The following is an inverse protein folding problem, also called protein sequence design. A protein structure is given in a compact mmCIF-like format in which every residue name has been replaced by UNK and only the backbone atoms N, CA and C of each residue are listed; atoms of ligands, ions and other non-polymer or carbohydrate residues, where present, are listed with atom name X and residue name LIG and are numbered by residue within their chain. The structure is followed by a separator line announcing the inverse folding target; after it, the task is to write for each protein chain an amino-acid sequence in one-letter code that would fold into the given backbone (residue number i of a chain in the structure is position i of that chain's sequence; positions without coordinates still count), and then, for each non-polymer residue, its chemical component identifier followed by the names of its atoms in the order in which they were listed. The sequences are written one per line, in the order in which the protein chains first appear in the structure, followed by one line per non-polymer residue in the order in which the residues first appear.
data_IF_908447685468
#
_entry.id   IF_908447685468
#
_cell.length_a   1.000
_cell.length_b   1.000
_cell.length_c   1.000
_cell.angle_alpha   90.00
_cell.angle_beta   90.00
_cell.angle_gamma   90.00
#
_symmetry.space_group_name_H-M   'P 1'
#
loop_
_entity.id
_entity.type
_entity.pdbx_description
1 polymer ?
#
# COMPACT_ATOMS: atom_id res chain seq x y z
N UNK A 1 -4.69 -25.41 -6.57
CA UNK A 1 -5.66 -24.86 -6.35
C UNK A 1 -4.35 -23.82 -4.65
N UNK A 2 -4.92 -23.10 -4.20
CA UNK A 2 -4.31 -21.96 -3.69
C UNK A 2 -2.23 -22.77 -2.85
N UNK A 3 -3.49 -23.80 -1.84
CA UNK A 3 -2.26 -24.47 -1.10
C UNK A 3 -1.27 -24.93 -1.61
N UNK A 4 -1.05 -25.52 -2.67
CA UNK A 4 -0.12 -25.93 -3.59
C UNK A 4 0.79 -25.18 -3.98
N UNK A 5 0.38 -24.05 -4.39
CA UNK A 5 1.03 -22.60 -4.98
C UNK A 5 2.10 -22.67 -4.12
N UNK A 6 1.66 -22.56 -2.26
CA UNK A 6 1.94 -21.98 -1.23
C UNK A 6 2.92 -23.23 -0.67
N UNK A 7 2.98 -24.26 -1.11
CA UNK A 7 3.63 -25.43 -0.42
C UNK A 7 4.81 -25.58 -1.71
N UNK A 8 4.87 -25.43 -2.72
CA UNK A 8 5.79 -25.16 -3.90
C UNK A 8 6.83 -24.07 -3.65
N UNK A 9 5.99 -22.50 -2.97
CA UNK A 9 6.95 -21.49 -2.96
C UNK A 9 7.63 -21.97 -1.61
N UNK A 10 7.01 -22.50 -0.48
CA UNK A 10 7.52 -22.84 0.62
C UNK A 10 7.50 -21.32 1.36
N UNK A 11 6.80 -21.75 2.80
CA UNK A 11 6.66 -20.50 3.76
C UNK A 11 7.64 -19.66 4.04
N UNK A 12 9.03 -20.54 4.24
CA UNK A 12 10.27 -19.40 4.40
C UNK A 12 10.45 -18.55 3.26
N UNK A 13 10.56 -18.76 2.01
CA UNK A 13 10.61 -17.93 1.14
C UNK A 13 9.55 -17.09 0.71
N UNK A 14 8.08 -17.27 0.97
CA UNK A 14 7.52 -16.43 1.18
C UNK A 14 7.20 -14.79 2.55
N UNK A 15 7.62 -15.64 3.37
CA UNK A 15 8.38 -14.59 4.76
C UNK A 15 9.34 -13.96 4.06
N UNK A 16 10.16 -14.65 3.82
CA UNK A 16 11.53 -13.64 3.15
C UNK A 16 11.32 -12.14 2.33
N UNK A 17 10.30 -13.15 1.53
CA UNK A 17 10.17 -11.84 0.36
C UNK A 17 9.26 -10.81 0.88
N UNK A 18 8.04 -11.18 1.80
CA UNK A 18 7.48 -10.59 2.52
C UNK A 18 8.27 -9.24 3.27
N UNK A 19 9.59 -9.73 3.45
CA UNK A 19 9.68 -9.11 5.10
C UNK A 19 10.50 -7.97 4.02
N UNK A 20 11.39 -8.32 3.19
CA UNK A 20 12.06 -7.50 2.12
C UNK A 20 10.89 -6.43 1.43
N UNK A 21 10.31 -6.91 0.64
CA UNK A 21 8.97 -6.01 0.28
C UNK A 21 8.54 -4.72 0.54
N UNK A 22 8.08 -5.08 2.65
CA UNK A 22 7.55 -4.48 3.06
C UNK A 22 8.46 -3.45 3.50
N UNK A 23 9.94 -3.87 3.94
CA UNK A 23 11.15 -3.37 3.88
C UNK A 23 11.10 -1.97 3.18
N UNK A 24 11.58 -2.38 2.19
CA UNK A 24 11.22 -1.77 0.65
C UNK A 24 10.21 -0.45 0.42
N UNK A 25 8.87 -0.75 0.84
CA UNK A 25 7.85 -0.07 0.85
C UNK A 25 7.78 0.94 1.66
N UNK A 26 7.94 0.85 3.25
CA UNK A 26 8.66 1.73 4.03
C UNK A 26 9.55 3.13 3.36
N UNK A 27 10.50 2.30 3.08
CA UNK A 27 11.49 3.65 2.36
C UNK A 27 10.69 4.66 1.53
N UNK A 28 10.49 3.51 0.63
CA UNK A 28 9.80 4.32 -0.71
C UNK A 28 8.48 5.27 0.37
N UNK A 29 7.88 5.00 1.05
CA UNK A 29 6.75 5.95 1.39
C UNK A 29 6.96 6.79 2.27
N UNK A 30 8.32 6.72 3.28
CA UNK A 30 9.20 7.91 3.59
C UNK A 30 9.36 8.50 2.97
N UNK A 31 10.39 8.27 1.98
CA UNK A 31 11.12 8.82 0.60
C UNK A 31 10.10 9.85 -0.19
N UNK A 32 8.78 9.44 -0.14
CA UNK A 32 7.98 10.08 -0.94
C UNK A 32 7.33 11.10 -0.01
N UNK A 33 7.52 11.55 1.08
CA UNK A 33 7.38 12.33 2.67
C UNK A 33 5.77 12.01 3.12
N UNK A 34 5.47 10.75 2.91
CA UNK A 34 4.69 10.05 3.95
C UNK A 34 5.21 9.13 5.41
N UNK A 35 4.10 9.61 5.76
CA UNK A 35 4.16 9.00 7.43
C UNK A 35 3.66 7.67 7.17
N UNK A 36 4.29 6.41 7.64
CA UNK A 36 4.40 5.12 7.80
C UNK A 36 3.86 4.78 9.60
N UNK A 37 2.73 4.33 9.73
CA UNK A 37 2.09 3.84 11.39
C UNK A 37 2.28 2.42 11.76
N UNK A 38 2.32 2.02 10.26
CA UNK A 38 3.06 0.67 10.72
C UNK A 38 4.34 0.12 12.00
N UNK A 39 4.89 -0.51 12.36
CA UNK A 39 6.00 -0.72 13.52
C UNK A 39 6.79 -0.90 12.23
N UNK A 40 8.22 -0.23 12.75
CA UNK A 40 9.33 -0.45 12.13
C UNK A 40 9.87 -1.67 11.70
N UNK A 41 10.09 -2.67 12.80
CA UNK A 41 10.51 -4.00 13.59
C UNK A 41 9.58 -4.67 12.84
N UNK A 42 10.26 -5.44 11.90
CA UNK A 42 9.76 -6.38 10.96
C UNK A 42 9.37 -7.87 11.81
N UNK A 43 10.09 -7.77 13.05
CA UNK A 43 9.46 -9.18 13.93
C UNK A 43 8.12 -8.63 14.76
N UNK A 44 8.02 -6.86 14.66
CA UNK A 44 5.86 -6.88 14.90
C UNK A 44 5.67 -6.01 13.73
N UNK A 45 5.33 -6.97 12.66
CA UNK A 45 4.48 -6.74 11.36
C UNK A 45 4.30 -7.96 11.00
N UNK A 46 3.27 -7.65 10.23
CA UNK A 46 2.65 -9.06 9.03
C UNK A 46 3.55 -8.34 8.14
N UNK A 47 2.44 -8.83 6.95
CA UNK A 47 3.19 -8.41 5.28
C UNK A 47 2.09 -6.71 4.94
N UNK A 48 1.58 -6.54 6.04
CA UNK A 48 1.00 -5.30 5.71
C UNK A 48 1.53 -4.35 6.06
N UNK A 49 1.65 -2.87 5.50
CA UNK A 49 2.19 -1.46 5.65
C UNK A 49 0.90 -0.48 5.64
N UNK A 50 0.98 0.48 6.32
CA UNK A 50 -0.19 1.48 6.69
C UNK A 50 0.56 2.48 6.21
N UNK A 51 0.77 3.80 5.37
CA UNK A 51 0.83 4.64 4.85
C UNK A 51 -0.43 5.66 4.95
N UNK A 52 -0.07 6.81 5.85
CA UNK A 52 -0.32 7.79 6.83
C UNK A 52 -0.69 9.17 6.00
N UNK A 53 -1.89 9.86 5.65
CA UNK A 53 -2.09 11.51 5.17
C UNK A 53 -3.15 11.74 5.25
N UNK A 54 -3.11 13.20 5.53
CA UNK A 54 -4.42 13.79 5.86
C UNK A 54 -5.35 13.21 5.03
N UNK A 55 -5.27 13.25 3.54
CA UNK A 55 -6.32 13.11 2.76
C UNK A 55 -5.91 11.39 2.48
N UNK A 56 -5.79 10.79 3.07
CA UNK A 56 -5.39 9.48 3.25
C UNK A 56 -6.89 8.49 2.52
N UNK A 57 -8.09 9.30 2.86
CA UNK A 57 -9.50 8.70 2.44
C UNK A 57 -9.48 8.58 0.90
N UNK A 58 -9.55 10.01 0.67
CA UNK A 58 -9.62 10.33 -0.61
C UNK A 58 -8.36 9.72 -1.71
N UNK A 59 -6.93 10.03 -1.03
CA UNK A 59 -6.56 9.31 -1.88
C UNK A 59 -5.91 7.90 -2.05
N UNK A 60 -6.78 6.89 -1.32
CA UNK A 60 -7.38 5.54 -1.01
C UNK A 60 -8.32 5.30 -2.49
N UNK A 61 -9.52 6.03 -2.05
CA UNK A 61 -10.75 6.21 -2.93
C UNK A 61 -10.26 6.34 -4.46
N UNK A 62 -9.51 7.21 -4.64
CA UNK A 62 -8.59 7.74 -5.88
C UNK A 62 -7.97 6.58 -6.72
N UNK A 63 -6.89 6.11 -5.65
CA UNK A 63 -6.09 4.54 -6.08
C UNK A 63 -7.01 3.56 -6.46
N UNK A 64 -7.86 2.88 -6.05
CA UNK A 64 -9.48 2.09 -6.12
C UNK A 64 -9.96 2.83 -7.30
N UNK A 65 -10.20 3.71 -7.64
CA UNK A 65 -10.81 3.84 -8.72
C UNK A 65 -9.73 4.10 -10.00
N UNK A 66 -8.52 4.15 -9.87
CA UNK A 66 -7.29 3.68 -10.86
C UNK A 66 -6.86 2.16 -10.92
N UNK A 67 -7.54 1.30 -9.77
CA UNK A 67 -7.51 -0.25 -10.11
C UNK A 67 -6.60 -0.46 -9.55
N UNK A 68 -5.64 -0.08 -8.52
CA UNK A 68 -4.54 0.05 -7.36
C UNK A 68 -5.71 -0.88 -5.96
N UNK A 69 -6.14 -1.94 -5.78
CA UNK A 69 -6.29 -2.80 -4.88
C UNK A 69 -5.66 -2.38 -3.98
N UNK A 70 -6.01 -1.38 -2.94
CA UNK A 70 -5.78 -1.16 -1.43
C UNK A 70 -7.13 -1.15 -0.24
N UNK A 71 -6.82 -0.76 0.82
CA UNK A 71 -7.55 -0.80 2.08
C UNK A 71 -7.30 0.38 2.83
N UNK A 72 -8.35 1.20 3.26
CA UNK A 72 -8.28 2.63 3.75
C UNK A 72 -8.62 2.48 5.40
N UNK A 73 -8.25 2.61 6.36
CA UNK A 73 -8.61 2.09 7.94
C UNK A 73 -8.34 3.70 8.39
N UNK A 74 -9.77 4.40 8.85
CA UNK A 74 -9.75 5.33 9.53
C UNK A 74 -8.85 5.66 10.78
N UNK A 75 -8.19 7.18 10.77
CA UNK A 75 -6.87 7.43 11.62
C UNK A 75 -5.52 6.47 11.52
N UNK A 76 -5.60 5.72 10.08
CA UNK A 76 -4.08 4.71 10.31
C UNK A 76 -3.35 5.06 8.79
N UNK A 77 -4.47 5.24 8.24
CA UNK A 77 -3.70 5.32 6.57
C UNK A 77 -4.37 4.47 5.60
N UNK A 78 -3.80 4.26 4.43
CA UNK A 78 -3.64 3.62 3.23
C UNK A 78 -2.86 2.28 3.26
N UNK A 79 -3.83 1.04 3.62
CA UNK A 79 -3.16 -0.17 3.42
C UNK A 79 -2.65 -1.08 2.61
N UNK A 80 -1.61 -1.43 2.21
CA UNK A 80 -0.89 -1.65 1.00
C UNK A 80 -0.43 -2.80 1.53
N UNK A 81 -0.42 -4.58 1.04
CA UNK A 81 -0.65 -5.74 1.44
C UNK A 81 0.19 -6.50 0.09
N UNK A 82 1.82 -6.34 -0.27
CA UNK A 82 2.52 -7.12 -1.31
C UNK A 82 2.23 -8.76 -0.83
N UNK A 83 2.00 -9.60 -1.88
CA UNK A 83 2.21 -10.90 -1.56
C UNK A 83 3.67 -11.68 -2.23
N UNK A 84 3.86 -12.89 -2.28
CA UNK A 84 4.13 -13.69 -3.07
C UNK A 84 4.04 -13.40 -4.35
N UNK A 85 2.98 -13.01 -5.03
CA UNK A 85 3.01 -12.67 -6.43
C UNK A 85 3.08 -11.27 -7.06
N UNK A 86 3.22 -10.15 -5.91
CA UNK A 86 3.86 -8.74 -6.28
C UNK A 86 5.12 -8.53 -6.73
N UNK A 87 5.49 -7.69 -7.52
CA UNK A 87 6.45 -7.46 -8.09
C UNK A 87 7.51 -5.98 -7.26
N UNK A 88 8.57 -5.98 -7.58
CA UNK A 88 9.00 -4.92 -6.56
C UNK A 88 8.51 -3.31 -7.03
N UNK A 89 8.34 -3.35 -8.39
CA UNK A 89 7.55 -2.20 -9.03
C UNK A 89 6.32 -1.78 -8.97
N UNK A 90 5.71 -2.70 -8.67
CA UNK A 90 4.13 -2.77 -7.95
C UNK A 90 4.15 -2.04 -6.82
N UNK A 91 5.10 -1.54 -5.92
CA UNK A 91 5.24 -1.01 -4.23
C UNK A 91 6.01 0.44 -5.27
N UNK A 92 6.64 0.54 -6.20
CA UNK A 92 7.32 2.24 -6.35
C UNK A 92 6.11 2.86 -7.37
N UNK A 93 5.08 2.13 -8.26
CA UNK A 93 3.91 2.40 -8.56
C UNK A 93 2.74 2.75 -7.49
N UNK A 94 2.31 2.09 -6.72
CA UNK A 94 1.71 2.44 -5.63
C UNK A 94 1.98 3.69 -5.04
N UNK A 95 3.48 4.11 -4.63
CA UNK A 95 3.59 5.08 -3.93
C UNK A 95 3.71 6.52 -4.75
N UNK A 96 3.88 6.02 -5.97
CA UNK A 96 4.61 6.94 -6.74
C UNK A 96 3.01 7.10 -7.15
N UNK A 97 2.16 6.82 -7.27
CA UNK A 97 0.56 7.09 -7.53
C UNK A 97 -0.07 7.95 -6.72
N UNK A 98 0.23 7.17 -5.05
CA UNK A 98 -0.07 8.05 -4.04
C UNK A 98 0.60 9.46 -3.87
N UNK A 99 1.74 9.56 -4.27
CA UNK A 99 2.25 10.85 -4.33
C UNK A 99 2.20 12.02 -5.36
N UNK A 100 1.44 11.54 -6.87
CA UNK A 100 0.95 12.27 -7.22
C UNK A 100 -0.67 12.81 -7.00
N UNK A 101 -1.26 11.73 -6.52
CA UNK A 101 -3.00 12.47 -5.95
C UNK A 101 -3.13 13.15 -5.33
N UNK A 102 -1.93 12.80 -3.89
CA UNK A 102 -1.72 13.85 -2.90
C UNK A 102 -1.35 15.76 -3.43
N UNK A 103 0.07 15.45 -4.42
CA UNK A 103 0.57 16.94 -4.82
C UNK A 103 -0.54 17.40 -5.72
N UNK A 104 -1.46 16.38 -6.57
CA UNK A 104 -2.17 17.67 -7.51
C UNK A 104 -3.46 17.29 -7.04
N UNK A 105 -3.45 16.76 -5.65
CA UNK A 105 -5.12 16.87 -5.50
C UNK A 105 -5.95 16.27 -6.29
N UNK A 106 -5.76 14.82 -7.09
CA UNK A 106 -6.97 14.28 -8.01
C UNK A 106 -7.89 14.17 -7.78
N UNK A 107 -8.25 13.42 -6.17
CA UNK A 107 -9.71 13.51 -5.89
C UNK A 107 -10.97 14.49 -5.58
N UNK A 108 -9.80 16.11 -5.89
CA UNK A 108 -10.65 17.09 -5.92
C UNK A 108 -11.94 17.32 -6.99
N UNK A 109 -11.32 16.89 -8.72
CA UNK A 109 -11.84 16.92 -9.13
C UNK A 109 -13.11 16.17 -9.07
N UNK A 110 -13.25 15.29 -8.44
CA UNK A 110 -14.53 14.53 -8.31
C UNK A 110 -15.34 14.69 -6.91
N UNK A 111 -14.76 15.36 -6.33
CA UNK A 111 -16.38 15.90 -5.14
C UNK A 111 -16.85 16.69 -5.89
N UNK A 112 -16.78 16.86 -6.61
CA UNK A 112 -18.01 17.94 -7.45
C UNK A 112 -18.93 17.36 -8.40
N UNK A 113 -18.63 15.95 -8.22
CA UNK A 113 -19.41 14.99 -9.18
C UNK A 113 -19.97 13.78 -7.72
N UNK A 114 -20.66 14.06 -7.23
CA UNK A 114 -21.19 13.61 -5.89
C UNK A 114 -20.60 11.97 -5.85
N UNK A 115 -20.08 11.49 -5.57
CA UNK A 115 -19.63 10.32 -4.98
C UNK A 115 -19.70 9.61 -3.88
N UNK A 116 -20.60 9.22 -3.41
CA UNK A 116 -20.51 8.70 -2.23
C UNK A 116 -20.12 7.36 -2.01
N UNK A 117 -19.75 6.98 -0.85
CA UNK A 117 -19.40 5.60 -1.27
C UNK A 117 -20.57 4.48 -1.04
#
# INVERSE_FOLDING_TARGET
SGYKIINEIGVAAIREKSMRQTEALIELAEAAGFRVTSPKNPAQRGGTITVWDRSAAAIAKELIRREFIVDYRPGAGVRISPHFYTKDEELELVIAEMKKIRDTQAYAAQEKVGAAF
#
